data_IF_144812653287
#
_entry.id   IF_144812653287
#
_cell.length_a   1.000
_cell.length_b   1.000
_cell.length_c   1.000
_cell.angle_alpha   90.00
_cell.angle_beta   90.00
_cell.angle_gamma   90.00
#
_symmetry.space_group_name_H-M   'P 1'
#
loop_
_entity.id
_entity.type
_entity.pdbx_description
1 polymer ?
#
# COMPACT_ATOMS: atom_id res chain seq x y z
N UNK A 1 -16.63 10.83 6.92
CA UNK A 1 -16.47 9.56 7.30
C UNK A 1 -15.28 8.94 6.19
N UNK A 2 -14.12 8.01 7.11
CA UNK A 2 -12.96 8.06 6.23
C UNK A 2 -13.24 6.39 5.45
N UNK A 3 -12.94 6.30 4.49
CA UNK A 3 -12.85 4.85 3.90
C UNK A 3 -11.70 4.33 3.34
N UNK A 4 -11.54 2.94 3.19
CA UNK A 4 -10.15 2.83 2.69
C UNK A 4 -10.54 2.46 1.26
N UNK A 5 -9.46 2.52 0.09
CA UNK A 5 -9.19 1.85 -1.26
C UNK A 5 -8.33 0.78 -1.01
N UNK A 6 -8.07 -0.21 -1.56
CA UNK A 6 -6.96 -1.47 -2.18
C UNK A 6 -6.56 -1.10 -3.13
N UNK A 7 -5.68 -1.68 -3.82
CA UNK A 7 -5.66 -1.57 -4.94
C UNK A 7 -3.98 -3.02 -5.24
N UNK A 8 -4.21 -3.83 -6.22
CA UNK A 8 -2.46 -4.26 -6.62
C UNK A 8 -1.96 -4.03 -8.10
N UNK A 9 -0.68 -4.11 -7.46
CA UNK A 9 0.29 -3.17 -8.91
C UNK A 9 0.79 -4.51 -9.66
N UNK A 10 1.53 -4.41 -11.04
CA UNK A 10 2.33 -5.59 -11.27
C UNK A 10 3.42 -4.78 -11.28
N UNK A 11 4.08 -4.13 -10.71
CA UNK A 11 5.26 -3.15 -10.77
C UNK A 11 5.14 -1.97 -10.19
N UNK A 12 6.91 -1.43 -9.89
CA UNK A 12 7.24 -0.26 -9.18
C UNK A 12 6.44 0.93 -10.06
N UNK A 13 6.76 1.38 -10.87
CA UNK A 13 6.47 2.46 -12.03
C UNK A 13 4.88 2.79 -11.84
N UNK A 14 4.25 1.75 -12.04
CA UNK A 14 2.69 1.55 -12.25
C UNK A 14 1.93 2.92 -10.85
N UNK A 15 2.72 1.68 -9.97
CA UNK A 15 2.59 2.01 -8.41
C UNK A 15 2.66 3.45 -8.43
N UNK A 16 3.84 4.24 -8.15
CA UNK A 16 4.36 5.12 -8.11
C UNK A 16 3.74 6.72 -8.96
N UNK A 17 3.43 6.30 -10.32
CA UNK A 17 2.35 7.63 -10.96
C UNK A 17 1.29 7.25 -10.28
N UNK A 18 0.56 6.26 -9.93
CA UNK A 18 -0.50 6.40 -9.26
C UNK A 18 -0.46 7.00 -8.06
N UNK A 19 0.37 7.15 -7.04
CA UNK A 19 0.29 7.78 -5.73
C UNK A 19 0.95 9.24 -5.66
N UNK A 20 1.75 9.27 -6.80
CA UNK A 20 1.88 10.98 -7.12
C UNK A 20 1.00 11.74 -7.61
N UNK A 21 0.17 10.70 -8.54
CA UNK A 21 -1.26 11.65 -9.14
C UNK A 21 -2.07 11.77 -7.61
N UNK A 22 -2.51 10.75 -7.13
CA UNK A 22 -3.03 11.10 -6.08
C UNK A 22 -2.90 11.88 -4.71
N UNK A 23 -1.37 12.25 -4.31
CA UNK A 23 -0.98 13.14 -4.14
C UNK A 23 -0.75 14.77 -4.34
N UNK A 24 -0.54 14.64 -5.53
CA UNK A 24 -0.75 16.03 -6.33
C UNK A 24 -2.15 16.49 -6.52
N UNK A 25 -3.16 15.52 -6.78
CA UNK A 25 -4.42 16.01 -6.70
C UNK A 25 -4.96 16.21 -5.03
N UNK A 26 -4.83 15.80 -4.13
CA UNK A 26 -4.71 16.37 -2.58
C UNK A 26 -6.07 14.94 -2.34
N UNK A 27 -6.08 13.61 -3.42
CA UNK A 27 -7.20 12.66 -3.22
C UNK A 27 -6.97 12.01 -1.76
N UNK A 28 -6.00 11.54 -1.64
CA UNK A 28 -5.54 11.20 -0.24
C UNK A 28 -5.15 11.96 1.03
N UNK A 29 -5.29 12.12 1.87
CA UNK A 29 -4.65 12.24 2.98
C UNK A 29 -3.19 11.85 3.14
N UNK A 30 -2.47 11.75 3.97
CA UNK A 30 -1.05 11.63 4.24
C UNK A 30 -1.14 9.92 4.58
N UNK A 31 -1.99 9.25 4.00
CA UNK A 31 -2.48 7.92 4.16
C UNK A 31 -2.73 7.46 3.31
N UNK A 32 -1.81 7.30 2.61
CA UNK A 32 -1.04 6.02 1.31
C UNK A 32 0.15 5.12 2.46
N UNK A 33 -0.85 3.70 1.80
CA UNK A 33 0.10 2.68 2.78
C UNK A 33 0.66 1.54 1.24
N UNK A 34 2.08 1.61 1.30
CA UNK A 34 2.35 0.64 -0.12
C UNK A 34 2.99 -0.86 1.01
N UNK A 35 2.86 -2.12 0.35
CA UNK A 35 3.59 -3.18 1.20
C UNK A 35 4.12 -3.45 -0.22
N UNK A 36 5.83 -4.43 -0.39
CA UNK A 36 5.98 -5.22 -1.13
C UNK A 36 7.45 -6.20 -0.22
N UNK A 37 7.11 -7.60 -1.07
CA UNK A 37 8.31 -8.41 -0.52
C UNK A 37 9.41 -8.11 -1.03
N UNK A 38 10.73 -7.88 -0.23
CA UNK A 38 11.99 -7.60 -0.09
C UNK A 38 12.65 -8.07 -1.68
N UNK A 39 12.09 -9.43 -1.87
CA UNK A 39 13.04 -10.06 -3.04
C UNK A 39 12.85 -9.31 -4.05
N UNK A 40 11.21 -9.05 -4.49
CA UNK A 40 10.96 -8.23 -5.33
C UNK A 40 11.33 -6.94 -6.06
N UNK A 41 11.93 -5.95 -4.96
CA UNK A 41 12.73 -5.01 -5.14
C UNK A 41 14.07 -5.50 -5.93
N UNK A 42 14.77 -6.40 -5.66
CA UNK A 42 16.18 -6.58 -6.46
C UNK A 42 15.66 -7.46 -7.10
N UNK A 43 14.20 -7.59 -7.89
CA UNK A 43 13.95 -8.97 -9.27
C UNK A 43 13.58 -8.17 -10.57
N UNK A 44 14.02 -7.72 -11.82
CA UNK A 44 13.93 -6.77 -12.74
C UNK A 44 14.66 -5.55 -13.37
N UNK A 45 14.28 -4.79 -14.54
CA UNK A 45 14.79 -3.89 -14.99
C UNK A 45 14.43 -2.34 -13.93
N UNK A 46 13.68 -2.80 -13.40
CA UNK A 46 13.65 -1.78 -11.64
C UNK A 46 14.97 -1.26 -10.54
N UNK A 47 16.01 -2.50 -10.46
CA UNK A 47 16.67 -2.54 -9.31
C UNK A 47 17.47 -1.15 -9.06
N UNK A 48 17.94 -0.73 -9.80
CA UNK A 48 18.94 0.64 -9.59
C UNK A 48 17.20 1.53 -9.26
N UNK A 49 16.19 1.90 -9.80
CA UNK A 49 15.30 2.88 -9.23
C UNK A 49 15.29 2.66 -7.74
N UNK A 50 14.66 1.64 -7.58
CA UNK A 50 14.07 1.22 -6.42
C UNK A 50 15.62 0.91 -5.46
N UNK A 51 16.60 0.41 -5.73
CA UNK A 51 17.83 0.57 -4.62
C UNK A 51 18.52 2.03 -4.17
N UNK A 52 18.07 3.22 -5.58
CA UNK A 52 18.19 4.41 -5.16
C UNK A 52 17.39 5.14 -4.34
N UNK A 53 16.22 4.42 -4.24
CA UNK A 53 15.40 5.30 -3.45
C UNK A 53 15.41 4.27 -1.86
N UNK A 54 15.94 3.34 -1.52
CA UNK A 54 15.69 2.98 -0.13
C UNK A 54 17.13 2.62 0.46
N UNK A 55 18.06 2.99 -0.46
CA UNK A 55 19.64 3.16 -0.05
C UNK A 55 19.49 4.40 0.88
N UNK A 56 18.73 5.33 0.95
CA UNK A 56 18.81 6.47 1.45
C UNK A 56 18.57 6.42 3.03
N UNK A 57 19.55 5.95 3.82
CA UNK A 57 18.96 6.44 5.11
C UNK A 57 19.93 7.71 5.46
N UNK A 58 18.69 8.23 5.86
CA UNK A 58 18.94 9.83 5.97
C UNK A 58 19.90 9.87 7.07
N UNK A 59 21.10 9.94 7.12
CA UNK A 59 22.12 10.56 8.51
C UNK A 59 22.04 11.98 8.37
N UNK A 60 21.34 12.81 7.90
CA UNK A 60 20.76 14.30 7.98
C UNK A 60 19.55 14.47 7.24
N UNK A 61 18.56 15.59 8.01
CA UNK A 61 17.60 15.85 7.58
C UNK A 61 17.35 17.10 6.13
N UNK A 62 17.73 15.97 4.89
CA UNK A 62 18.11 17.00 4.00
C UNK A 62 16.69 16.74 2.95
N UNK A 63 15.74 17.62 2.92
CA UNK A 63 14.35 17.51 2.36
C UNK A 63 14.43 17.72 0.89
N UNK A 64 15.55 17.89 -0.18
CA UNK A 64 15.39 18.22 -1.44
C UNK A 64 15.93 17.24 -2.86
N UNK A 65 15.42 15.92 -1.88
CA UNK A 65 15.11 14.58 -3.59
C UNK A 65 13.55 14.31 -3.48
N UNK A 66 12.93 14.41 -4.19
CA UNK A 66 11.38 14.41 -4.40
C UNK A 66 11.06 13.14 -4.32
N UNK A 67 11.69 11.97 -4.45
CA UNK A 67 11.59 10.25 -4.86
C UNK A 67 11.65 9.22 -3.87
N UNK A 68 11.71 9.81 -2.24
CA UNK A 68 11.15 9.09 -1.29
C UNK A 68 9.71 8.29 -1.27
N UNK A 69 9.30 7.82 -2.02
CA UNK A 69 7.81 7.59 -1.07
C UNK A 69 7.42 5.64 -0.74
N UNK A 70 8.88 5.26 -0.59
CA UNK A 70 8.82 4.03 -0.01
C UNK A 70 10.07 3.50 1.05
N UNK A 71 10.54 4.53 1.33
CA UNK A 71 11.10 4.86 2.76
C UNK A 71 10.61 5.18 4.09
N UNK A 72 10.27 4.29 4.78
CA UNK A 72 9.32 4.51 6.04
C UNK A 72 9.86 3.78 7.15
N UNK A 73 10.59 2.41 6.29
CA UNK A 73 10.91 1.23 7.91
C UNK A 73 11.90 0.77 7.02
N UNK A 74 12.81 -0.01 7.31
CA UNK A 74 13.95 -1.06 6.86
C UNK A 74 13.15 -2.36 6.61
N UNK A 75 13.49 -3.38 5.84
CA UNK A 75 12.70 -4.32 5.53
C UNK A 75 12.77 -5.18 6.64
N UNK A 76 11.60 -5.79 7.37
CA UNK A 76 11.16 -6.91 8.32
C UNK A 76 10.35 -7.97 7.95
N UNK A 77 10.21 -8.87 8.50
CA UNK A 77 9.91 -9.99 8.71
C UNK A 77 8.43 -10.34 9.04
N UNK A 78 7.41 -10.56 8.21
CA UNK A 78 6.02 -10.07 8.65
C UNK A 78 5.58 -11.65 8.27
N UNK A 79 5.11 -12.03 9.43
CA UNK A 79 4.40 -13.19 9.67
C UNK A 79 3.39 -13.55 7.95
N UNK A 80 3.45 -14.73 7.71
CA UNK A 80 2.86 -15.62 6.69
C UNK A 80 3.44 -14.91 5.43
N UNK A 81 3.81 -13.71 5.53
CA UNK A 81 4.66 -13.27 4.29
C UNK A 81 6.04 -13.57 4.08
N UNK A 82 6.96 -13.23 4.93
CA UNK A 82 8.15 -13.36 4.73
C UNK A 82 9.03 -11.77 5.02
N UNK A 83 10.34 -11.57 3.96
CA UNK A 83 10.68 -10.15 4.22
C UNK A 83 9.79 -9.23 3.91
N UNK A 84 9.64 -8.14 4.21
CA UNK A 84 8.68 -7.07 3.24
C UNK A 84 8.99 -5.54 3.49
N UNK A 85 9.22 -4.55 2.51
CA UNK A 85 9.38 -3.35 2.89
C UNK A 85 7.85 -2.62 2.62
N UNK A 86 7.36 -1.57 3.88
CA UNK A 86 6.52 -1.20 3.86
C UNK A 86 6.19 0.23 3.71
N UNK A 87 5.82 1.10 3.20
CA UNK A 87 5.55 2.28 3.73
C UNK A 87 4.20 2.78 3.91
N UNK A 88 4.18 4.12 4.52
CA UNK A 88 3.35 4.61 5.27
C UNK A 88 2.55 4.31 6.31
N UNK A 89 1.34 4.45 6.68
CA UNK A 89 0.56 4.44 8.05
C UNK A 89 0.79 2.93 8.91
N UNK A 90 0.72 1.78 7.38
CA UNK A 90 0.48 0.05 7.67
C UNK A 90 1.89 0.07 8.24
N UNK A 91 2.87 0.80 7.26
CA UNK A 91 4.73 0.64 8.19
C UNK A 91 4.28 0.21 9.65
N UNK A 92 3.84 1.77 10.46
CA UNK A 92 4.40 2.04 11.98
C UNK A 92 3.43 1.10 12.49
N UNK A 93 1.96 0.29 12.07
CA UNK A 93 0.51 -0.55 12.64
C UNK A 93 1.73 -2.26 12.20
N UNK A 94 2.45 -2.17 11.71
CA UNK A 94 2.79 -3.39 11.31
C UNK A 94 4.12 -3.81 12.28
N UNK A 95 5.04 -2.66 12.24
CA UNK A 95 5.86 -2.80 13.73
C UNK A 95 5.35 -2.46 14.94
N UNK A 96 4.39 -2.03 15.51
CA UNK A 96 4.01 -1.66 16.78
C UNK A 96 3.10 -3.07 17.35
N UNK A 97 2.26 -3.83 15.57
CA UNK A 97 1.44 -4.63 16.30
C UNK A 97 1.97 -5.96 17.13
N UNK A 98 1.30 -6.58 17.88
CA UNK A 98 2.02 -7.89 18.93
C UNK A 98 2.41 -8.79 17.65
N UNK A 99 3.20 -9.90 18.60
CA UNK A 99 4.44 -10.10 17.55
C UNK A 99 3.51 -11.57 17.16
N UNK A 100 3.18 -12.32 15.67
CA UNK A 100 2.37 -13.03 15.45
C UNK A 100 1.47 -12.63 14.30
N UNK A 101 1.11 -11.30 14.37
CA UNK A 101 0.50 -10.56 13.32
C UNK A 101 0.68 -10.79 12.08
N UNK A 102 0.20 -11.22 11.10
CA UNK A 102 0.43 -10.80 9.57
C UNK A 102 -0.09 -9.29 8.92
N UNK A 103 -0.51 -9.39 7.50
CA UNK A 103 -0.59 -8.70 6.99
C UNK A 103 -2.18 -8.74 7.11
N UNK A 104 -2.73 -9.42 6.73
CA UNK A 104 -4.12 -10.02 6.56
C UNK A 104 -4.72 -9.04 8.19
N UNK A 105 -4.43 -9.84 9.11
CA UNK A 105 -4.34 -9.26 10.54
C UNK A 105 -4.75 -7.40 10.72
N UNK A 106 -3.67 -7.00 10.40
CA UNK A 106 -3.66 -5.37 10.27
C UNK A 106 -4.84 -4.79 9.25
N UNK A 107 -5.14 -5.59 7.81
CA UNK A 107 -5.96 -5.25 7.06
C UNK A 107 -7.63 -5.44 7.70
N UNK A 108 -7.78 -6.13 8.54
CA UNK A 108 -8.92 -6.32 9.32
C UNK A 108 -9.29 -4.67 9.83
N UNK A 109 -8.11 -3.96 10.65
CA UNK A 109 -8.34 -2.65 11.37
C UNK A 109 -8.86 -2.23 10.55
N UNK A 110 -8.51 -2.08 8.87
CA UNK A 110 -9.09 -1.15 8.08
C UNK A 110 -10.64 -1.73 7.63
N UNK A 111 -11.42 -2.53 7.81
CA UNK A 111 -12.67 -2.95 7.56
C UNK A 111 -12.62 -4.10 6.36
N UNK A 112 -11.40 -4.80 6.24
CA UNK A 112 -11.71 -6.08 4.93
C UNK A 112 -12.27 -6.86 5.64
N UNK A 113 -12.49 -7.56 5.36
CA UNK A 113 -13.31 -9.03 5.51
C UNK A 113 -11.76 -10.13 5.45
N UNK A 114 -12.15 -11.31 6.61
CA UNK A 114 -10.65 -12.02 6.35
C UNK A 114 -10.24 -12.58 5.03
N UNK A 115 -11.59 -13.00 4.27
CA UNK A 115 -11.16 -13.42 2.99
C UNK A 115 -10.42 -12.40 1.89
N UNK A 116 -11.10 -10.83 2.10
CA UNK A 116 -10.59 -10.38 1.51
C UNK A 116 -8.48 -10.00 1.80
N UNK A 117 -8.79 -9.95 2.92
CA UNK A 117 -7.90 -9.65 3.83
C UNK A 117 -6.44 -10.96 2.87
N UNK A 118 -6.73 -11.90 3.46
CA UNK A 118 -5.82 -12.98 3.01
C UNK A 118 -5.58 -13.59 1.67
N UNK A 119 -6.51 -12.48 0.81
CA UNK A 119 -6.50 -12.98 -0.66
C UNK A 119 -5.31 -11.58 -0.84
N UNK A 120 -5.58 -10.60 -0.74
CA UNK A 120 -4.05 -9.36 -0.45
C UNK A 120 -2.56 -9.57 -0.25
N UNK A 121 -2.65 -10.66 1.22
CA UNK A 121 -1.41 -10.85 1.27
C UNK A 121 -1.33 -12.41 0.74
N UNK A 122 -1.99 -13.20 0.13
CA UNK A 122 -1.51 -14.10 -0.93
C UNK A 122 -1.16 -13.38 -2.20
N UNK A 123 -1.58 -12.06 -2.80
CA UNK A 123 -0.77 -11.39 -3.78
C UNK A 123 0.67 -10.42 -3.42
N UNK A 124 0.60 -10.03 -2.30
CA UNK A 124 1.71 -9.78 -1.83
C UNK A 124 2.86 -10.35 -1.90
N UNK A 125 2.42 -11.26 -1.55
CA UNK A 125 3.34 -12.76 -1.27
C UNK A 125 3.98 -13.80 -2.66
N UNK A 126 3.13 -13.32 -3.90
CA UNK A 126 3.37 -13.83 -5.09
C UNK A 126 4.14 -12.63 -5.77
N UNK A 127 4.45 -11.42 -5.03
CA UNK A 127 5.20 -10.14 -5.94
C UNK A 127 4.52 -9.10 -6.71
N UNK A 128 3.32 -9.15 -6.07
CA UNK A 128 2.90 -8.15 -6.41
C UNK A 128 2.53 -6.99 -5.01
N UNK A 129 2.23 -5.56 -5.88
CA UNK A 129 2.69 -4.76 -5.03
C UNK A 129 1.34 -4.01 -4.50
N UNK A 130 0.96 -4.09 -3.09
CA UNK A 130 -0.58 -3.65 -2.31
C UNK A 130 -0.59 -2.56 -1.88
N UNK A 131 -1.21 -1.82 -2.16
CA UNK A 131 -1.55 -0.20 -2.14
C UNK A 131 -2.52 0.09 -1.09
N UNK A 132 -2.58 0.78 -0.07
CA UNK A 132 -4.03 0.84 0.70
C UNK A 132 -3.80 2.34 0.97
N UNK A 133 -4.91 2.52 0.78
CA UNK A 133 -5.30 4.42 0.77
C UNK A 133 -6.87 4.68 1.42
N UNK A 134 -6.40 5.43 2.73
CA UNK A 134 -7.30 5.78 3.82
C UNK A 134 -7.47 7.69 3.32
N UNK A 135 -8.98 8.11 2.70
CA UNK A 135 -9.13 8.98 1.84
C UNK A 135 -10.91 9.25 2.50
N UNK A 136 -11.16 10.42 2.54
CA UNK A 136 -13.04 11.10 2.57
C UNK A 136 -13.79 10.26 1.48
N UNK A 137 -14.94 9.74 2.17
CA UNK A 137 -15.79 9.16 1.15
C UNK A 137 -16.66 9.89 -0.06
N UNK A 138 -15.81 11.12 -0.09
CA UNK A 138 -15.86 11.88 -1.70
C UNK A 138 -15.36 11.82 -2.27
N UNK A 139 -14.07 11.71 -1.96
CA UNK A 139 -12.70 11.56 -2.71
C UNK A 139 -12.42 10.21 -3.40
N UNK A 140 -12.87 9.13 -2.39
CA UNK A 140 -12.54 7.47 -2.77
C UNK A 140 -12.81 7.27 -4.19
N UNK A 141 -13.94 7.86 -4.84
CA UNK A 141 -14.30 7.54 -5.93
C UNK A 141 -13.12 7.93 -7.06
N UNK A 142 -12.49 8.59 -6.89
CA UNK A 142 -11.72 9.36 -7.52
C UNK A 142 -10.37 8.75 -7.11
N UNK A 143 -10.12 8.46 -6.18
CA UNK A 143 -8.79 7.74 -5.90
C UNK A 143 -9.24 6.60 -6.50
N UNK A 144 -10.12 5.59 -6.09
CA UNK A 144 -10.00 4.07 -7.07
C UNK A 144 -10.04 4.52 -8.69
N UNK A 145 -10.27 5.48 -9.24
CA UNK A 145 -10.23 5.84 -10.71
C UNK A 145 -9.20 6.27 -11.03
N UNK A 146 -8.29 7.01 -10.53
CA UNK A 146 -6.46 7.23 -10.35
C UNK A 146 -5.77 5.71 -10.26
N UNK A 147 -6.04 5.21 -9.26
CA UNK A 147 -5.75 3.75 -9.02
C UNK A 147 -5.50 2.97 -10.13
N UNK A 148 -6.74 2.67 -11.27
CA UNK A 148 -7.30 1.96 -12.03
C UNK A 148 -6.90 2.51 -13.32
N UNK A 149 -6.48 3.73 -13.66
CA UNK A 149 -6.42 4.87 -14.54
C UNK A 149 -4.54 4.19 -14.99
N UNK A 150 -4.08 4.11 -13.78
CA UNK A 150 -2.50 3.71 -13.93
C UNK A 150 -2.01 1.82 -13.75
N UNK A 151 -3.29 1.14 -13.64
CA UNK A 151 -3.16 -0.47 -13.77
C UNK A 151 -2.90 -0.60 -13.07
N UNK A 152 -3.84 -0.13 -12.04
CA UNK A 152 -4.39 -1.04 -10.20
C UNK A 152 -5.08 -2.38 -10.94
N UNK A 153 -5.65 -3.48 -10.04
CA UNK A 153 -6.11 -4.30 -10.05
C UNK A 153 -6.62 -4.83 -8.87
N UNK A 154 -7.53 -5.09 -9.13
CA UNK A 154 -8.59 -5.73 -8.11
C UNK A 154 -8.94 -5.03 -6.70
N UNK A 155 -9.07 -3.68 -7.45
CA UNK A 155 -9.67 -2.61 -6.66
C UNK A 155 -10.80 -2.53 -5.89
N UNK A 156 -10.65 -2.58 -4.52
CA UNK A 156 -12.01 -2.77 -3.75
C UNK A 156 -12.23 -1.78 -2.84
N UNK A 157 -13.12 -1.41 -2.39
CA UNK A 157 -13.88 0.15 -1.14
C UNK A 157 -14.37 -0.39 -0.34
N UNK A 158 -13.60 0.14 1.06
CA UNK A 158 -13.91 -0.58 2.21
C UNK A 158 -14.49 0.33 3.34
N UNK A 159 -15.41 0.10 4.36
CA UNK A 159 -15.68 1.02 4.88
C UNK A 159 -15.62 0.36 6.22
N UNK A 160 -15.06 1.01 7.42
CA UNK A 160 -15.27 0.61 8.69
C UNK A 160 -16.23 0.74 9.16
N UNK A 161 -17.49 0.84 8.84
CA UNK A 161 -18.78 0.79 9.60
C UNK A 161 -19.54 -0.26 8.96
N UNK A 162 -19.32 -1.14 8.19
CA UNK A 162 -20.01 -2.02 7.39
C UNK A 162 -19.49 -3.41 7.30
N UNK A 163 -19.62 -4.14 8.02
CA UNK A 163 -19.16 -5.94 7.92
C UNK A 163 -19.84 -6.30 6.57
N UNK A 164 -20.08 -5.71 5.79
CA UNK A 164 -20.70 -6.26 4.32
C UNK A 164 -20.35 -5.17 3.03
N UNK A 165 -20.27 -6.02 1.74
CA UNK A 165 -19.81 -5.71 0.40
C UNK A 165 -21.02 -3.87 0.36
N UNK A 166 -20.47 -3.23 -0.18
CA UNK A 166 -21.46 -2.38 -1.46
C UNK A 166 -21.06 -2.34 -2.51
N UNK A 167 -21.65 -3.39 -3.23
CA UNK A 167 -22.06 -3.58 -4.31
C UNK A 167 -23.15 -3.18 -5.08
N UNK A 168 -23.40 -2.25 -6.21
CA UNK A 168 -24.58 -1.94 -6.45
C UNK A 168 -25.72 -2.34 -6.69
N UNK A 169 -26.95 -2.33 -6.06
CA UNK A 169 -28.20 -3.06 -6.80
C UNK A 169 -28.54 -2.80 -8.23
N UNK A 170 -28.01 -4.00 -8.81
CA UNK A 170 -28.51 -3.89 -10.43
C UNK A 170 -30.39 -2.90 -10.07
#
# INVERSE_FOLDING_TARGET
MLKTAVAIFKGPQQTKEAIEEIQGESLANSKVSVVVLSEYLHQGQYREEIANELAYYPSEPFFDKYHTWLVQAPPFLVPNLGEVVVAGPLASQLMHQPQGRGLAEVLLSYGLSEIRARHYEHEVRTGHWFVLIQTEHEKINAVTNTLRGYGGRDIEKWNKELDHPTYPKS
#
